data_IF_987989661778
#
_entry.id   IF_987989661778
#
_cell.length_a   1.000
_cell.length_b   1.000
_cell.length_c   1.000
_cell.angle_alpha   90.00
_cell.angle_beta   90.00
_cell.angle_gamma   90.00
#
_symmetry.space_group_name_H-M   'P 1'
#
loop_
_entity.id
_entity.type
_entity.pdbx_description
1 polymer ?
#
# COMPACT_ATOMS: atom_id res chain seq x y z
N UNK A 1 19.92 35.18 -19.54
CA UNK A 1 19.94 33.78 -18.68
C UNK A 1 18.34 32.93 -18.39
N UNK A 2 18.48 31.94 -18.82
CA UNK A 2 17.26 31.23 -18.79
C UNK A 2 16.95 30.36 -17.31
N UNK A 3 15.86 29.71 -16.89
CA UNK A 3 15.84 29.41 -15.92
C UNK A 3 16.19 27.65 -15.22
N UNK A 4 16.83 27.09 -16.57
CA UNK A 4 17.12 25.69 -16.48
C UNK A 4 19.01 25.85 -15.95
N UNK A 5 19.53 27.00 -16.27
CA UNK A 5 20.65 27.08 -15.91
C UNK A 5 21.35 26.80 -14.68
N UNK A 6 20.22 27.21 -13.52
CA UNK A 6 20.48 27.39 -12.43
C UNK A 6 20.30 26.36 -11.59
N UNK A 7 18.92 24.82 -12.41
CA UNK A 7 18.49 23.41 -11.96
C UNK A 7 19.66 22.65 -11.80
N UNK A 8 19.67 20.96 -11.04
CA UNK A 8 20.78 20.70 -10.91
C UNK A 8 20.77 19.53 -11.78
N UNK A 9 21.95 18.50 -11.62
CA UNK A 9 21.58 17.50 -12.92
C UNK A 9 20.39 16.54 -12.92
N UNK A 10 20.12 16.39 -11.48
CA UNK A 10 18.66 15.67 -11.81
C UNK A 10 17.58 15.89 -12.24
N UNK A 11 17.59 17.62 -12.49
CA UNK A 11 16.54 17.67 -13.61
C UNK A 11 17.05 17.70 -15.16
N UNK A 12 17.94 17.17 -15.58
CA UNK A 12 18.46 16.87 -16.81
C UNK A 12 18.25 15.27 -16.98
N UNK A 13 17.58 15.02 -18.07
CA UNK A 13 17.54 13.19 -18.38
C UNK A 13 19.32 12.83 -18.85
N UNK A 14 19.99 13.66 -19.21
CA UNK A 14 21.24 13.24 -19.73
C UNK A 14 22.11 12.79 -18.62
N UNK A 15 22.13 13.70 -17.93
CA UNK A 15 23.16 13.31 -16.84
C UNK A 15 22.32 12.78 -15.45
N UNK A 16 21.04 12.98 -15.42
CA UNK A 16 20.19 11.71 -14.86
C UNK A 16 19.78 10.86 -14.79
N UNK A 17 19.73 10.22 -16.10
CA UNK A 17 19.59 9.27 -16.14
C UNK A 17 20.18 8.42 -17.39
N UNK A 18 20.70 8.89 -18.13
CA UNK A 18 21.42 8.24 -19.75
C UNK A 18 22.75 7.81 -19.36
N UNK A 19 23.78 8.65 -18.31
CA UNK A 19 25.07 8.50 -17.93
C UNK A 19 25.70 7.91 -17.28
N UNK A 20 24.58 8.01 -15.71
CA UNK A 20 25.01 6.96 -14.71
C UNK A 20 24.66 5.40 -15.27
N UNK A 21 25.18 4.66 -14.62
CA UNK A 21 24.82 3.27 -14.30
C UNK A 21 23.38 3.13 -14.20
N UNK A 22 22.77 2.15 -14.31
CA UNK A 22 21.38 2.30 -14.41
C UNK A 22 20.77 1.98 -12.41
N UNK A 23 22.00 1.25 -12.04
CA UNK A 23 21.68 0.92 -10.57
C UNK A 23 22.39 2.09 -9.79
N UNK A 24 22.85 3.10 -10.09
CA UNK A 24 23.29 4.51 -9.95
C UNK A 24 22.45 5.61 -10.23
N UNK A 25 21.22 5.41 -10.70
CA UNK A 25 20.39 6.47 -11.38
C UNK A 25 19.99 6.89 -9.27
N UNK A 26 20.08 8.19 -8.94
CA UNK A 26 20.30 8.53 -7.65
C UNK A 26 18.83 9.83 -7.71
N UNK A 27 18.62 10.34 -6.33
CA UNK A 27 18.06 11.80 -6.34
C UNK A 27 16.51 12.05 -7.01
N UNK A 28 15.92 10.51 -6.78
CA UNK A 28 14.81 10.61 -7.72
C UNK A 28 14.08 10.95 -7.03
N UNK A 29 13.75 11.40 -5.86
CA UNK A 29 12.98 11.85 -4.18
C UNK A 29 13.62 12.65 -3.81
N UNK A 30 12.98 13.63 -3.39
CA UNK A 30 13.21 14.22 -2.54
C UNK A 30 12.30 14.62 -1.63
N UNK A 31 12.57 14.03 -0.23
CA UNK A 31 11.25 14.06 0.83
C UNK A 31 10.50 15.65 1.20
N UNK A 32 9.23 15.74 1.40
CA UNK A 32 8.96 16.92 1.62
C UNK A 32 8.49 17.55 3.58
N UNK A 33 9.16 16.29 4.05
CA UNK A 33 8.99 15.49 5.16
C UNK A 33 10.20 15.04 5.44
N UNK A 34 10.52 15.24 7.30
CA UNK A 34 11.23 14.50 7.48
C UNK A 34 10.28 13.26 8.28
N UNK A 35 10.99 11.92 8.35
CA UNK A 35 10.22 10.48 9.01
C UNK A 35 11.17 10.49 9.69
N UNK A 36 11.38 10.56 11.03
CA UNK A 36 12.29 10.20 12.06
C UNK A 36 12.38 9.06 12.31
N UNK A 37 13.46 8.38 12.94
CA UNK A 37 13.35 6.94 13.24
C UNK A 37 12.42 6.92 14.59
N UNK A 38 12.05 7.23 15.56
CA UNK A 38 10.88 7.71 16.57
C UNK A 38 9.81 7.56 16.31
N UNK A 39 9.35 8.42 15.02
CA UNK A 39 8.20 8.44 14.50
C UNK A 39 7.03 7.55 13.70
N UNK A 40 6.39 6.95 14.78
CA UNK A 40 5.22 5.48 14.61
C UNK A 40 5.20 5.79 13.10
N UNK A 41 5.26 5.45 11.88
CA UNK A 41 5.47 5.11 10.98
C UNK A 41 4.27 3.89 10.46
N UNK A 42 3.11 4.21 10.12
CA UNK A 42 2.26 3.35 9.43
C UNK A 42 2.52 2.91 8.06
N UNK A 43 2.13 1.42 7.51
CA UNK A 43 1.98 1.38 6.78
C UNK A 43 0.69 0.49 5.91
N UNK A 44 0.20 0.75 4.91
CA UNK A 44 -1.48 0.25 4.16
C UNK A 44 -1.35 0.14 3.03
N UNK A 45 -2.29 -0.32 2.02
CA UNK A 45 -1.99 -0.64 0.80
C UNK A 45 -1.86 -2.05 -0.02
N UNK A 46 -1.34 -2.45 -1.22
CA UNK A 46 -1.51 -2.95 -2.30
C UNK A 46 -0.30 -4.18 -1.78
N UNK A 47 -0.18 -5.22 -1.90
CA UNK A 47 0.67 -6.42 -1.99
C UNK A 47 2.31 -5.55 -2.10
N UNK A 48 2.44 -4.83 -2.36
CA UNK A 48 3.92 -4.22 -2.46
C UNK A 48 4.16 -3.26 -0.90
N UNK A 49 3.24 -3.07 -0.47
CA UNK A 49 3.39 -2.31 0.84
C UNK A 49 3.78 -3.58 2.20
N UNK A 50 3.73 -4.55 2.14
CA UNK A 50 4.26 -5.77 2.79
C UNK A 50 5.59 -5.81 3.17
N UNK A 51 6.52 -5.51 2.26
CA UNK A 51 7.91 -5.39 1.89
C UNK A 51 7.84 -3.81 2.79
N UNK A 52 7.67 -2.83 2.63
CA UNK A 52 8.00 -1.55 3.22
C UNK A 52 7.71 -1.78 5.13
N UNK A 53 6.84 -2.56 5.96
CA UNK A 53 6.90 -2.42 7.30
C UNK A 53 8.49 -3.03 8.01
N UNK A 54 8.57 -4.41 7.40
CA UNK A 54 9.75 -5.13 7.37
C UNK A 54 11.16 -4.03 7.06
N UNK A 55 11.16 -3.61 6.12
CA UNK A 55 12.19 -3.02 5.62
C UNK A 55 12.32 -1.62 6.61
N UNK A 56 11.41 -1.12 7.23
CA UNK A 56 11.51 0.12 7.87
C UNK A 56 11.79 -0.82 9.07
N UNK A 57 11.56 -1.58 10.20
CA UNK A 57 12.22 -2.02 11.57
C UNK A 57 13.58 -2.36 10.99
N UNK A 58 14.08 -3.29 9.99
CA UNK A 58 15.27 -3.42 9.72
C UNK A 58 16.47 -2.31 9.62
N UNK A 59 15.95 -1.08 9.16
CA UNK A 59 16.65 -0.21 9.31
C UNK A 59 16.27 0.99 10.69
N UNK A 60 16.12 0.17 11.62
CA UNK A 60 15.84 0.62 12.84
C UNK A 60 14.48 1.68 13.20
N UNK A 61 13.85 1.98 12.44
CA UNK A 61 12.31 2.72 12.39
C UNK A 61 11.19 2.37 13.07
N UNK A 62 10.67 3.41 13.63
CA UNK A 62 9.73 2.72 14.56
C UNK A 62 8.25 2.42 13.29
N UNK A 63 8.57 1.19 13.65
CA UNK A 63 7.26 0.86 12.26
C UNK A 63 6.20 0.50 13.46
N UNK A 64 5.29 0.42 13.10
CA UNK A 64 3.57 0.57 13.96
C UNK A 64 2.69 -0.57 13.72
N UNK A 65 2.77 -1.47 14.57
CA UNK A 65 1.82 -2.35 14.26
C UNK A 65 0.45 -1.95 15.30
N UNK A 66 -1.23 -1.79 14.44
CA UNK A 66 -2.07 -1.47 15.09
C UNK A 66 -2.47 -2.98 16.05
N UNK A 67 -2.49 -4.03 15.77
CA UNK A 67 -3.18 -5.20 16.24
C UNK A 67 -1.95 -6.10 16.39
N UNK A 68 -1.27 -6.12 17.63
CA UNK A 68 -0.22 -7.38 17.87
C UNK A 68 -1.19 -8.84 17.97
N UNK A 69 -0.29 -9.51 17.51
CA UNK A 69 -0.51 -11.01 17.71
C UNK A 69 -0.59 -11.56 19.17
N UNK A 70 -1.69 -12.25 19.88
CA UNK A 70 -2.33 -12.65 20.26
C UNK A 70 -0.94 -13.52 21.32
N UNK A 71 -0.43 -13.71 22.65
CA UNK A 71 0.50 -15.10 22.88
C UNK A 71 0.45 -16.15 22.43
N UNK A 72 1.47 -16.87 22.20
CA UNK A 72 1.30 -18.42 22.03
C UNK A 72 0.97 -18.84 20.31
N UNK A 73 1.30 -17.43 19.46
CA UNK A 73 0.60 -17.89 17.84
C UNK A 73 2.38 -18.40 17.93
N UNK A 74 2.32 -19.09 16.60
CA UNK A 74 3.94 -19.58 15.68
C UNK A 74 4.14 -18.55 14.98
N UNK A 75 5.29 -18.43 14.24
CA UNK A 75 5.50 -17.59 12.83
C UNK A 75 4.23 -17.78 11.99
N UNK A 76 4.36 -19.53 11.39
CA UNK A 76 3.69 -19.64 10.28
C UNK A 76 1.65 -19.61 10.47
N UNK A 77 1.62 -19.67 11.94
CA UNK A 77 0.07 -18.68 12.34
C UNK A 77 0.11 -17.16 12.07
N UNK A 78 1.20 -16.51 12.85
CA UNK A 78 0.61 -15.37 12.45
C UNK A 78 0.79 -14.81 11.22
N UNK A 79 1.85 -15.19 10.52
CA UNK A 79 1.50 -15.20 8.79
C UNK A 79 0.56 -15.13 8.05
N UNK A 80 -0.07 -15.97 8.47
CA UNK A 80 -1.35 -16.83 7.99
C UNK A 80 -2.80 -16.26 8.32
N UNK A 81 -2.34 -15.48 9.40
CA UNK A 81 -3.49 -14.25 10.05
C UNK A 81 -3.26 -12.97 10.18
N UNK A 82 -2.35 -12.62 8.99
CA UNK A 82 -2.08 -11.28 8.56
C UNK A 82 -1.00 -10.54 9.81
N UNK A 83 -0.42 -11.02 10.56
CA UNK A 83 -0.23 -10.48 11.53
C UNK A 83 1.48 -10.03 11.11
N UNK A 84 1.66 -8.80 11.10
CA UNK A 84 3.11 -7.90 10.59
C UNK A 84 3.07 -8.29 9.31
N UNK A 85 1.99 -7.98 8.42
CA UNK A 85 1.68 -7.73 7.30
C UNK A 85 1.61 -6.38 6.91
N UNK A 86 1.01 -5.91 7.40
CA UNK A 86 0.27 -4.58 7.18
C UNK A 86 0.39 -3.94 8.63
N UNK A 87 0.63 -2.67 8.89
CA UNK A 87 0.12 -1.92 10.45
C UNK A 87 -1.24 -2.24 10.53
N UNK A 88 -2.21 -2.05 9.70
CA UNK A 88 -3.55 -2.35 10.26
C UNK A 88 -3.90 -3.76 9.61
N UNK A 89 -3.94 -4.93 10.32
CA UNK A 89 -4.60 -6.01 9.97
C UNK A 89 -5.85 -6.33 9.39
N UNK A 90 -6.24 -5.33 7.96
CA UNK A 90 -7.58 -5.67 7.29
C UNK A 90 -6.75 -6.18 6.03
N UNK A 91 -5.87 -7.08 5.78
CA UNK A 91 -5.35 -7.43 4.39
C UNK A 91 -5.23 -6.32 3.47
N UNK A 92 -4.64 -6.40 2.14
CA UNK A 92 -4.27 -5.70 1.16
C UNK A 92 -5.72 -4.55 0.98
N UNK A 93 -4.89 -3.38 0.45
CA UNK A 93 -6.50 -1.60 0.86
C UNK A 93 -5.59 -1.76 -1.00
N UNK A 94 -6.19 -2.34 -2.01
CA UNK A 94 -5.96 -1.51 -3.05
C UNK A 94 -5.55 -0.22 -3.61
N UNK A 95 -7.29 0.25 -3.40
CA UNK A 95 -7.92 1.28 -3.69
C UNK A 95 -8.02 2.64 -2.66
N UNK A 96 -7.77 3.76 -3.18
CA UNK A 96 -8.71 5.01 -2.33
C UNK A 96 -9.72 4.54 -1.71
N UNK A 97 -10.85 4.13 -2.07
CA UNK A 97 -12.08 4.13 -1.64
C UNK A 97 -12.46 2.98 -0.66
N UNK A 98 -11.54 1.92 -0.79
CA UNK A 98 -11.53 0.96 0.29
C UNK A 98 -10.79 1.24 1.74
N UNK A 99 -9.54 2.11 1.26
CA UNK A 99 -9.11 2.78 2.45
C UNK A 99 -9.92 3.72 3.11
N UNK A 100 -10.75 4.76 2.45
CA UNK A 100 -12.05 5.68 2.78
C UNK A 100 -12.55 5.28 3.91
N UNK A 101 -13.12 3.91 3.45
CA UNK A 101 -14.02 3.40 3.79
C UNK A 101 -13.47 3.07 5.36
N UNK A 102 -12.48 2.39 5.22
CA UNK A 102 -11.69 1.85 6.32
C UNK A 102 -11.86 2.90 8.15
N UNK A 103 -11.37 4.29 7.03
CA UNK A 103 -10.93 5.46 8.06
C UNK A 103 -12.61 5.80 8.75
N UNK A 104 -13.15 6.05 7.69
CA UNK A 104 -14.93 6.27 7.92
C UNK A 104 -15.07 5.05 9.24
N UNK A 105 -15.06 3.87 9.20
CA UNK A 105 -15.12 3.32 10.01
C UNK A 105 -14.94 3.42 11.52
N UNK A 106 -13.52 3.20 11.34
CA UNK A 106 -12.64 3.62 12.16
C UNK A 106 -12.49 4.81 12.75
N UNK A 107 -12.78 6.41 12.32
CA UNK A 107 -12.39 7.49 12.77
C UNK A 107 -14.10 8.19 12.95
N UNK A 108 -15.01 7.81 12.43
CA UNK A 108 -16.39 8.33 12.77
C UNK A 108 -17.20 7.29 13.67
N UNK A 109 -18.60 7.88 13.50
CA UNK A 109 -19.70 7.05 14.17
C UNK A 109 -20.53 5.63 13.34
N UNK A 110 -19.85 6.27 12.46
CA UNK A 110 -20.48 4.79 10.96
C UNK A 110 -19.42 4.25 11.21
N UNK A 111 -19.75 2.78 12.19
CA UNK A 111 -18.96 1.36 12.02
C UNK A 111 -18.94 0.63 10.34
N UNK A 112 -19.32 0.93 9.98
CA UNK A 112 -19.87 0.04 8.82
C UNK A 112 -21.16 -1.12 8.92
N UNK A 113 -21.71 -1.65 7.85
CA UNK A 113 -22.80 -2.78 8.08
C UNK A 113 -22.40 -4.21 8.66
N UNK A 114 -23.40 -4.38 9.48
CA UNK A 114 -23.35 -5.62 10.44
C UNK A 114 -22.92 -7.30 9.61
N UNK A 115 -22.68 -6.69 8.29
CA UNK A 115 -22.72 -7.73 7.70
C UNK A 115 -21.61 -9.30 7.79
N UNK A 116 -21.91 -10.17 7.58
CA UNK A 116 -21.40 -11.08 7.78
C UNK A 116 -21.15 -12.50 6.91
N UNK A 117 -20.62 -13.25 6.51
CA UNK A 117 -20.85 -13.93 5.21
C UNK A 117 -20.12 -15.83 5.88
N UNK A 118 -21.59 -16.24 5.52
CA UNK A 118 -21.65 -17.74 6.05
C UNK A 118 -20.47 -18.78 5.12
N UNK A 119 -19.76 -19.33 6.08
CA UNK A 119 -18.74 -20.36 4.96
C UNK A 119 -18.71 -21.76 5.82
N UNK A 120 -19.99 -22.69 5.09
CA UNK A 120 -20.18 -24.04 6.02
C UNK A 120 -20.84 -23.70 7.17
N UNK A 121 -19.64 -24.01 8.55
CA UNK A 121 -20.58 -24.22 10.11
C UNK A 121 -19.89 -22.55 10.49
N UNK A 122 -18.96 -21.72 9.59
CA UNK A 122 -18.12 -21.03 10.04
C UNK A 122 -18.53 -19.61 9.80
N UNK A 123 -18.04 -18.43 10.12
CA UNK A 123 -18.63 -17.12 10.02
C UNK A 123 -16.98 -15.95 9.16
N UNK A 124 -16.85 -15.97 8.06
CA UNK A 124 -15.85 -14.86 8.00
C UNK A 124 -16.84 -13.42 7.49
N UNK A 125 -15.51 -12.67 8.12
CA UNK A 125 -15.77 -10.73 7.65
C UNK A 125 -15.67 -10.34 5.86
N UNK A 126 -16.30 -10.36 5.21
CA UNK A 126 -16.48 -10.29 3.85
C UNK A 126 -15.53 -8.39 3.92
N UNK A 127 -14.80 -8.11 4.22
CA UNK A 127 -14.01 -6.75 3.85
C UNK A 127 -13.01 -7.46 4.82
N UNK A 128 -12.50 -8.58 5.10
CA UNK A 128 -11.50 -9.16 5.19
C UNK A 128 -11.47 -10.74 5.41
N UNK A 129 -11.30 -10.77 3.84
CA UNK A 129 -11.89 -12.60 3.66
C UNK A 129 -10.80 -13.72 3.61
N UNK A 130 -9.46 -12.97 3.56
CA UNK A 130 -8.65 -13.76 4.24
C UNK A 130 -7.63 -13.41 5.36
N UNK A 131 -7.73 -13.05 6.73
CA UNK A 131 -7.17 -12.18 7.80
C UNK A 131 -7.17 -13.66 8.38
N UNK A 132 -8.39 -14.04 8.71
CA UNK A 132 -8.93 -15.39 9.56
C UNK A 132 -9.55 -16.31 8.69
N UNK A 133 -7.98 -17.58 8.42
CA UNK A 133 -8.53 -18.45 7.70
C UNK A 133 -9.36 -19.36 8.17
N UNK A 134 -9.32 -19.69 8.99
CA UNK A 134 -10.86 -21.23 9.77
C UNK A 134 -11.99 -20.25 10.04
N UNK A 135 -12.21 -18.92 9.53
CA UNK A 135 -13.36 -18.18 10.09
C UNK A 135 -13.65 -17.99 11.79
N UNK A 136 -14.78 -17.36 12.05
CA UNK A 136 -15.00 -17.45 13.14
C UNK A 136 -16.55 -18.23 13.64
N UNK A 137 -16.45 -18.99 14.89
CA UNK A 137 -17.80 -19.71 15.33
C UNK A 137 -18.96 -18.97 15.35
N UNK A 138 -18.97 -17.83 15.19
CA UNK A 138 -20.57 -17.14 15.43
C UNK A 138 -20.70 -15.80 14.42
N UNK A 139 -21.31 -14.87 13.97
CA UNK A 139 -21.36 -13.47 13.97
C UNK A 139 -20.85 -12.83 14.14
N UNK A 140 -21.04 -12.48 15.96
CA UNK A 140 -20.71 -11.65 16.92
C UNK A 140 -19.48 -11.96 17.10
N UNK A 141 -19.06 -12.62 17.05
CA UNK A 141 -16.95 -12.76 17.33
C UNK A 141 -16.90 -12.33 15.86
N UNK A 142 -17.13 -12.29 14.24
CA UNK A 142 -16.92 -11.77 13.39
C UNK A 142 -16.61 -10.48 13.35
N UNK A 143 -17.85 -9.76 13.98
CA UNK A 143 -18.37 -8.22 14.49
C UNK A 143 -17.47 -7.46 15.46
N UNK A 144 -17.29 -8.71 16.39
CA UNK A 144 -16.12 -8.16 17.36
C UNK A 144 -14.92 -8.22 17.28
N UNK A 145 -14.29 -8.83 16.27
CA UNK A 145 -13.34 -9.06 15.67
C UNK A 145 -13.02 -8.14 14.66
N UNK A 146 -13.75 -7.77 14.20
CA UNK A 146 -13.84 -6.25 13.14
C UNK A 146 -13.76 -5.22 13.78
N UNK A 147 -15.13 -5.23 15.00
CA UNK A 147 -14.50 -3.18 15.90
C UNK A 147 -13.01 -3.25 16.69
N UNK A 148 -12.45 -4.27 17.14
CA UNK A 148 -11.18 -4.53 17.61
C UNK A 148 -10.52 -3.78 16.53
N UNK A 149 -10.18 -4.28 15.17
CA UNK A 149 -9.59 -3.31 14.16
C UNK A 149 -10.10 -2.03 13.88
N UNK A 150 -11.00 -1.54 14.06
CA UNK A 150 -11.67 -0.31 14.17
C UNK A 150 -11.02 0.41 15.14
N UNK A 151 -10.51 -0.17 16.25
CA UNK A 151 -10.31 0.52 17.54
C UNK A 151 -9.03 0.81 17.27
N UNK A 152 -8.05 -0.29 16.76
CA UNK A 152 -6.78 -0.74 16.45
C UNK A 152 -6.25 0.28 15.50
N UNK A 153 -7.10 0.63 14.55
CA UNK A 153 -7.02 2.05 13.63
C UNK A 153 -6.81 3.26 14.03
N UNK A 154 -7.91 3.40 14.88
CA UNK A 154 -8.00 4.47 15.55
C UNK A 154 -7.22 5.12 16.48
N UNK A 155 -6.58 4.32 17.26
CA UNK A 155 -5.74 4.32 18.18
C UNK A 155 -4.33 5.09 17.79
N UNK A 156 -3.68 3.93 16.59
CA UNK A 156 -2.60 4.04 15.83
C UNK A 156 -2.38 5.20 15.06
N UNK A 157 -3.48 5.64 14.16
CA UNK A 157 -3.48 6.95 13.81
C UNK A 157 -3.38 8.13 14.41
N UNK A 158 -4.02 7.84 15.49
CA UNK A 158 -3.99 9.13 16.47
C UNK A 158 -3.10 9.46 17.52
N UNK A 159 -1.77 8.17 17.28
CA UNK A 159 -0.20 8.75 17.52
C UNK A 159 0.76 8.68 16.63
N UNK A 160 0.17 8.41 15.57
CA UNK A 160 1.81 7.93 13.81
C UNK A 160 2.03 9.64 13.38
N UNK A 161 3.04 9.33 13.65
CA UNK A 161 3.69 10.60 12.70
C UNK A 161 3.53 10.78 11.05
N UNK A 162 3.72 9.17 10.16
CA UNK A 162 3.50 9.60 8.97
C UNK A 162 2.26 7.81 8.72
N UNK A 163 1.85 8.37 7.80
CA UNK A 163 0.90 7.22 6.85
C UNK A 163 1.67 6.78 5.26
N UNK A 164 2.56 5.57 5.18
CA UNK A 164 3.10 5.21 4.04
C UNK A 164 1.81 4.25 3.15
N UNK A 165 1.06 5.00 2.29
CA UNK A 165 -0.08 3.94 1.84
C UNK A 165 0.66 4.02 0.38
N UNK A 166 0.51 2.64 -0.36
CA UNK A 166 0.77 1.99 -1.84
C UNK A 166 -0.05 1.86 -2.31
N UNK A 167 -0.70 2.76 -3.11
CA UNK A 167 -1.90 2.44 -4.31
C UNK A 167 -1.65 1.15 -4.75
N UNK A 168 -2.72 0.62 -5.36
CA UNK A 168 -2.69 -1.10 -6.03
C UNK A 168 -2.94 -1.04 -7.10
N UNK A 169 -4.39 -0.61 -7.61
CA UNK A 169 -5.51 -0.87 -8.04
C UNK A 169 -6.44 0.17 -8.64
N UNK A 170 -6.72 0.46 -9.61
CA UNK A 170 -8.34 1.27 -9.73
C UNK A 170 -9.50 0.46 -9.73
N UNK A 171 -9.56 -0.91 -9.91
CA UNK A 171 -10.51 -1.59 -9.94
C UNK A 171 -11.19 -2.29 -8.50
N UNK A 172 -12.56 -2.32 -8.12
CA UNK A 172 -12.84 -2.50 -7.13
C UNK A 172 -14.27 -3.06 -7.37
N UNK A 173 -14.71 -4.35 -6.52
CA UNK A 173 -16.19 -4.48 -6.68
C UNK A 173 -17.19 -4.08 -5.26
N UNK A 174 -17.96 -3.28 -5.97
CA UNK A 174 -18.95 -2.51 -4.92
C UNK A 174 -20.33 -3.50 -4.52
N UNK A 175 -20.54 -3.60 -3.49
CA UNK A 175 -22.06 -3.80 -2.91
C UNK A 175 -22.68 -2.24 -3.14
N UNK A 176 -24.17 -2.52 -4.20
CA UNK A 176 -25.43 -1.77 -4.59
C UNK A 176 -26.17 -1.72 -3.09
N UNK A 177 -26.41 -2.73 -2.41
CA UNK A 177 -26.70 -2.46 -1.25
C UNK A 177 -26.43 -1.80 -0.25
N UNK A 178 -25.62 -1.85 0.56
CA UNK A 178 -24.41 -0.96 1.48
C UNK A 178 -23.86 -0.14 0.74
N UNK A 179 -23.54 0.09 -0.37
CA UNK A 179 -22.21 1.27 -1.22
C UNK A 179 -20.93 1.07 -0.33
N UNK A 180 -20.82 -0.55 -0.22
CA UNK A 180 -19.58 -0.44 0.29
C UNK A 180 -18.67 -1.38 -0.78
N UNK A 181 -17.40 -1.12 -0.37
CA UNK A 181 -16.25 -1.62 -1.28
C UNK A 181 -15.75 -3.08 -1.00
N UNK A 182 -15.49 -3.84 -1.65
CA UNK A 182 -14.90 -5.15 -1.32
C UNK A 182 -13.29 -5.61 -1.46
N UNK A 183 -12.60 -5.61 -1.05
CA UNK A 183 -11.16 -5.80 -1.08
C UNK A 183 -10.69 -6.72 -2.28
N UNK A 184 -11.91 -7.80 -2.91
CA UNK A 184 -11.77 -8.78 -3.85
C UNK A 184 -13.12 -8.69 -4.54
N UNK A 185 -13.51 -9.56 -5.69
CA UNK A 185 -14.77 -9.79 -6.32
C UNK A 185 -15.55 -11.26 -4.88
N UNK A 186 -16.63 -11.03 -4.68
CA UNK A 186 -17.02 -11.91 -4.23
C UNK A 186 -17.27 -13.75 -4.45
N UNK A 187 -16.70 -14.67 -3.81
CA UNK A 187 -16.74 -15.63 -4.48
C UNK A 187 -14.97 -16.08 -5.31
N UNK A 188 -14.02 -15.13 -5.00
CA UNK A 188 -13.03 -15.75 -5.78
C UNK A 188 -11.78 -16.11 -4.39
N UNK A 189 -12.18 -15.37 -3.24
CA UNK A 189 -11.79 -15.99 -1.93
C UNK A 189 -12.34 -16.73 -1.02
N UNK A 190 -13.65 -15.93 -0.94
CA UNK A 190 -14.64 -16.31 -0.02
C UNK A 190 -16.19 -15.52 -0.39
N UNK A 191 -17.41 -15.85 0.06
CA UNK A 191 -18.69 -15.65 0.01
C UNK A 191 -19.16 -15.90 -1.48
N UNK A 192 -20.23 -15.31 -2.34
CA UNK A 192 -20.61 -15.87 -3.30
C UNK A 192 -21.01 -14.67 -3.91
N UNK A 193 -20.36 -14.43 -5.30
CA UNK A 193 -20.98 -13.54 -6.62
C UNK A 193 -22.23 -13.70 -6.59
N UNK A 194 -22.74 -12.02 -6.65
CA UNK A 194 -24.51 -11.87 -7.13
C UNK A 194 -23.98 -10.70 -8.45
N UNK A 195 -24.41 -10.51 -9.42
CA UNK A 195 -24.70 -9.73 -10.62
C UNK A 195 -25.58 -8.75 -10.19
N UNK A 196 -26.42 -8.76 -9.62
CA UNK A 196 -27.71 -7.95 -8.96
C UNK A 196 -26.89 -6.89 -8.20
N UNK A 197 -25.93 -7.72 -7.21
CA UNK A 197 -25.28 -6.65 -6.10
C UNK A 197 -24.15 -6.56 -6.04
N UNK A 198 -23.42 -7.34 -6.97
CA UNK A 198 -22.15 -7.04 -6.87
C UNK A 198 -21.67 -6.03 -8.39
N UNK A 199 -21.44 -5.33 -8.04
CA UNK A 199 -20.80 -4.34 -9.13
C UNK A 199 -19.16 -3.96 -9.85
N UNK A 200 -18.78 -4.29 -10.18
CA UNK A 200 -17.81 -3.48 -11.06
C UNK A 200 -17.29 -2.21 -11.48
N UNK A 201 -16.51 -1.23 -10.35
CA UNK A 201 -16.17 0.03 -10.91
C UNK A 201 -14.54 0.16 -11.12
N UNK A 202 -14.46 0.88 -12.32
CA UNK A 202 -12.67 1.16 -12.08
C UNK A 202 -12.86 2.68 -12.14
N UNK A 203 -12.44 3.10 -10.95
CA UNK A 203 -12.12 4.45 -10.64
C UNK A 203 -10.74 5.28 -11.49
N UNK A 204 -11.55 6.70 -11.55
CA UNK A 204 -11.22 7.65 -12.59
C UNK A 204 -10.26 8.38 -11.83
N UNK A 205 -9.39 9.64 -12.37
CA UNK A 205 -8.54 10.09 -11.91
C UNK A 205 -8.98 11.10 -10.90
N UNK A 206 -10.30 11.67 -11.04
CA UNK A 206 -10.76 12.48 -10.06
C UNK A 206 -11.50 11.91 -9.15
N UNK A 207 -11.89 10.99 -9.23
CA UNK A 207 -12.47 9.92 -7.71
C UNK A 207 -11.28 9.38 -7.10
N UNK A 208 -9.88 8.67 -7.49
CA UNK A 208 -9.09 8.43 -6.75
C UNK A 208 -8.64 9.76 -6.06
N UNK A 209 -8.44 10.69 -6.78
CA UNK A 209 -8.21 12.19 -6.03
C UNK A 209 -9.17 12.44 -4.95
N UNK A 210 -10.45 12.11 -5.39
CA UNK A 210 -10.96 13.04 -4.70
C UNK A 210 -11.36 12.00 -3.02
N UNK A 211 -10.85 10.57 -3.34
CA UNK A 211 -11.13 9.80 -1.89
C UNK A 211 -9.87 10.14 -1.52
N UNK A 212 -8.92 10.22 -1.62
CA UNK A 212 -7.57 10.23 -1.57
C UNK A 212 -7.50 11.85 -0.32
N UNK A 213 -7.72 12.87 -0.96
CA UNK A 213 -8.66 14.24 -0.05
C UNK A 213 -9.27 13.80 0.98
N UNK A 214 -10.01 12.94 0.94
CA UNK A 214 -11.24 12.73 1.93
C UNK A 214 -10.56 11.78 2.94
N UNK A 215 -9.22 11.15 2.59
CA UNK A 215 -8.69 10.46 3.39
C UNK A 215 -7.81 11.15 4.01
N UNK A 216 -7.04 11.80 3.45
CA UNK A 216 -6.32 12.60 4.67
C UNK A 216 -6.61 13.81 4.86
N UNK A 217 -8.22 14.46 5.23
CA UNK A 217 -9.23 15.05 5.49
C UNK A 217 -9.73 14.35 7.03
N UNK A 218 -9.77 12.90 6.97
CA UNK A 218 -9.97 12.07 8.29
C UNK A 218 -8.81 12.01 8.93
N UNK A 219 -7.51 12.02 8.26
CA UNK A 219 -6.52 11.15 8.91
C UNK A 219 -6.08 12.81 10.18
N UNK A 220 -6.25 13.68 8.84
CA UNK A 220 -5.86 14.88 9.80
C UNK A 220 -6.72 15.85 11.15
N UNK A 221 -7.91 15.54 10.69
CA UNK A 221 -9.08 15.72 11.60
C UNK A 221 -9.12 15.02 12.72
N UNK A 222 -8.03 13.48 12.84
CA UNK A 222 -8.27 12.49 14.39
C UNK A 222 -6.62 12.86 14.62
N UNK A 223 -5.43 13.29 13.88
CA UNK A 223 -3.97 13.99 13.89
C UNK A 223 -3.73 15.05 13.04
N UNK A 224 -3.45 16.19 13.59
CA UNK A 224 -3.46 17.06 12.99
C UNK A 224 -1.78 17.49 12.65
N UNK A 225 -0.92 16.39 13.25
CA UNK A 225 0.85 16.18 12.86
C UNK A 225 1.14 15.27 11.85
N UNK A 226 0.11 14.45 11.65
CA UNK A 226 0.20 12.97 10.55
C UNK A 226 0.17 13.73 8.93
N UNK A 227 1.63 13.18 7.98
CA UNK A 227 2.27 13.34 7.35
C UNK A 227 1.17 12.03 6.32
N UNK A 228 1.48 11.96 5.16
CA UNK A 228 1.22 10.94 4.47
C UNK A 228 1.92 10.87 3.27
N UNK A 229 2.90 9.60 3.59
CA UNK A 229 3.49 9.34 1.90
C UNK A 229 2.62 8.02 1.42
N UNK A 230 3.02 8.80 -0.04
CA UNK A 230 1.71 7.94 -0.67
C UNK A 230 2.94 7.45 -1.82
N UNK A 231 2.99 6.19 -2.64
CA UNK A 231 3.49 5.61 -3.46
C UNK A 231 2.80 4.56 -4.37
N UNK A 232 2.63 4.48 -5.18
CA UNK A 232 1.74 3.71 -6.55
C UNK A 232 2.87 2.10 -6.58
N UNK A 233 2.10 1.37 -6.77
CA UNK A 233 2.33 -0.41 -6.50
C UNK A 233 3.36 -0.39 -8.21
N UNK A 234 4.41 -0.89 -8.17
CA UNK A 234 4.75 -1.35 -9.56
C UNK A 234 4.47 -2.87 -9.96
N UNK A 235 3.74 -3.72 -9.14
CA UNK A 235 2.89 -4.74 -9.53
C UNK A 235 1.88 -4.93 -10.20
N UNK A 236 1.82 -5.55 -11.55
CA UNK A 236 1.30 -5.69 -12.33
C UNK A 236 -0.34 -5.94 -12.11
N UNK A 237 -1.26 -5.93 -12.87
CA UNK A 237 -2.89 -6.33 -12.22
C UNK A 237 -2.57 -7.68 -12.84
N UNK A 238 -3.39 -9.19 -11.81
CA UNK A 238 -3.28 -9.90 -11.95
C UNK A 238 -4.30 -10.43 -13.02
N UNK A 239 -5.53 -9.83 -13.43
CA UNK A 239 -6.30 -9.78 -13.94
C UNK A 239 -7.27 -8.62 -14.01
N UNK A 240 -8.48 -8.33 -14.71
CA UNK A 240 -8.93 -7.39 -15.08
C UNK A 240 -10.77 -7.64 -15.45
N UNK A 241 -11.07 -7.32 -14.78
CA UNK A 241 -12.82 -7.33 -15.09
C UNK A 241 -13.13 -5.83 -16.09
N UNK A 242 -12.58 -5.41 -16.66
CA UNK A 242 -12.73 -4.35 -18.14
C UNK A 242 -13.11 -5.01 -18.86
N UNK A 243 -12.68 -5.98 -19.55
CA UNK A 243 -12.83 -7.07 -20.82
C UNK A 243 -11.53 -6.50 -21.55
N UNK A 244 -10.90 -5.70 -21.51
CA UNK A 244 -9.35 -5.49 -22.16
C UNK A 244 -8.03 -6.29 -21.59
N UNK A 245 -6.92 -5.81 -22.49
CA UNK A 245 -6.12 -6.88 -21.82
C UNK A 245 -5.49 -6.39 -21.12
N UNK A 246 -5.33 -6.88 -20.21
CA UNK A 246 -4.40 -6.97 -18.92
C UNK A 246 -3.43 -5.98 -18.83
N UNK A 247 -2.67 -6.18 -19.79
CA UNK A 247 -1.29 -5.01 -20.33
C UNK A 247 -1.64 -3.34 -20.35
N UNK A 248 -2.95 -3.27 -21.09
CA UNK A 248 -3.47 -1.81 -21.52
C UNK A 248 -4.11 -1.67 -19.89
N UNK A 249 -5.08 -2.76 -19.57
CA UNK A 249 -5.80 -2.07 -17.89
C UNK A 249 -4.44 -1.75 -17.19
N UNK A 250 -3.39 -2.37 -16.93
CA UNK A 250 -2.38 -2.02 -16.18
C UNK A 250 -2.10 -0.88 -16.69
N UNK A 251 -1.69 -0.27 -17.30
CA UNK A 251 -1.16 0.92 -18.10
C UNK A 251 -2.07 1.70 -17.66
N UNK A 252 -3.37 2.13 -17.77
CA UNK A 252 -4.47 2.70 -17.20
C UNK A 252 -4.27 3.42 -15.78
N UNK A 253 -4.23 1.96 -15.10
CA UNK A 253 -4.69 1.92 -13.63
C UNK A 253 -3.90 2.78 -12.62
N UNK A 254 -1.97 1.80 -13.68
CA UNK A 254 -1.30 2.70 -12.54
C UNK A 254 -0.65 4.68 -12.87
N UNK A 255 -1.28 4.87 -14.33
CA UNK A 255 -1.33 6.21 -14.97
C UNK A 255 -2.43 7.10 -13.90
N UNK A 256 -3.48 6.35 -13.81
CA UNK A 256 -4.71 7.20 -12.91
C UNK A 256 -4.51 7.67 -11.52
N UNK A 257 -3.35 6.57 -10.80
CA UNK A 257 -3.29 6.13 -9.38
C UNK A 257 -1.83 7.12 -9.39
N UNK A 258 -1.19 7.19 -10.49
CA UNK A 258 0.25 7.93 -10.53
C UNK A 258 -0.31 9.59 -10.71
N UNK A 259 -1.18 10.20 -11.25
CA UNK A 259 -1.87 11.45 -11.44
C UNK A 259 -2.27 11.75 -10.30
N UNK A 260 -3.36 11.02 -9.57
CA UNK A 260 -4.39 11.33 -8.69
C UNK A 260 -3.16 11.98 -6.95
N UNK A 261 -2.04 10.88 -7.10
CA UNK A 261 -1.28 10.72 -6.35
C UNK A 261 -0.38 12.19 -6.11
N UNK A 262 -0.10 12.18 -7.36
CA UNK A 262 0.81 13.12 -8.04
C UNK A 262 0.34 14.88 -7.94
N UNK A 263 -0.82 15.06 -8.48
CA UNK A 263 -1.38 16.47 -7.62
C UNK A 263 -1.98 16.32 -6.73
N UNK A 264 -2.53 15.45 -5.57
CA UNK A 264 -3.11 15.30 -4.37
C UNK A 264 -1.43 16.07 -3.05
N UNK A 265 0.11 15.80 -3.54
CA UNK A 265 0.91 16.25 -3.13
C UNK A 265 1.03 17.18 -3.68
N UNK A 266 0.99 18.04 -4.78
CA UNK A 266 1.18 18.82 -4.67
C UNK A 266 0.35 20.22 -4.22
N UNK A 267 -0.85 19.48 -3.95
CA UNK A 267 -1.89 20.54 -3.05
C UNK A 267 -1.33 20.94 -1.90
N UNK A 268 -0.77 19.76 -1.34
CA UNK A 268 -0.46 19.69 0.19
C UNK A 268 0.85 19.19 0.61
N UNK A 269 1.56 20.18 1.53
CA UNK A 269 3.15 20.00 2.15
C UNK A 269 3.07 18.85 3.39
N UNK A 270 2.21 18.69 3.35
CA UNK A 270 1.84 16.81 4.60
C UNK A 270 1.11 16.00 3.71
N UNK A 271 1.45 16.13 2.47
CA UNK A 271 1.36 15.02 1.33
C UNK A 271 2.57 14.91 0.58
N UNK A 272 2.91 13.40 0.47
CA UNK A 272 4.32 13.22 -0.48
C UNK A 272 4.10 12.46 -1.43
N UNK A 273 4.72 11.99 -2.40
CA UNK A 273 4.87 10.99 -3.56
C UNK A 273 6.09 10.16 -3.04
N UNK A 274 6.19 9.60 -2.98
CA UNK A 274 7.81 8.40 -2.93
C UNK A 274 7.54 7.74 -4.50
N UNK A 275 8.73 7.29 -5.56
CA UNK A 275 8.67 6.55 -6.53
C UNK A 275 8.78 5.91 -6.76
N UNK A 276 8.47 4.90 -6.03
CA UNK A 276 8.32 3.04 -6.13
C UNK A 276 7.96 2.42 -6.91
N UNK A 277 7.11 3.10 -8.21
CA UNK A 277 6.31 2.02 -9.27
C UNK A 277 8.08 2.39 -10.08
N UNK A 278 8.03 3.69 -10.37
CA UNK A 278 8.94 4.44 -11.55
C UNK A 278 10.29 3.88 -11.08
N UNK A 279 10.83 3.47 -9.81
CA UNK A 279 12.08 2.81 -9.83
C UNK A 279 11.98 1.29 -10.78
N UNK A 280 10.75 0.64 -10.08
CA UNK A 280 10.85 -0.92 -10.92
C UNK A 280 10.50 -1.00 -12.32
N UNK A 281 9.71 0.03 -12.89
CA UNK A 281 9.10 -0.14 -13.81
C UNK A 281 9.36 0.87 -15.13
N UNK A 282 10.43 1.67 -14.43
CA UNK A 282 11.37 2.99 -15.50
C UNK A 282 11.90 2.21 -16.85
N UNK A 283 11.76 2.94 -17.82
CA UNK A 283 12.45 2.22 -19.02
C UNK A 283 13.85 2.23 -18.73
N UNK A 284 14.81 2.76 -17.92
CA UNK A 284 15.78 2.72 -17.79
C UNK A 284 16.33 1.26 -17.11
N UNK A 285 15.75 1.01 -16.15
CA UNK A 285 15.79 -0.20 -15.70
C UNK A 285 15.28 -1.58 -16.32
N UNK A 286 14.79 -1.49 -17.50
CA UNK A 286 14.71 -2.42 -18.05
C UNK A 286 14.39 -4.00 -18.07
N UNK A 287 13.20 -3.67 -17.04
CA UNK A 287 12.37 -4.75 -16.32
C UNK A 287 13.39 -5.78 -15.75
N UNK A 288 14.50 -5.67 -15.46
CA UNK A 288 15.56 -6.67 -14.57
C UNK A 288 15.08 -6.72 -12.89
N UNK A 289 14.23 -5.87 -12.61
CA UNK A 289 13.35 -6.41 -11.36
C UNK A 289 12.32 -7.25 -11.05
N UNK A 290 11.73 -7.24 -12.30
CA UNK A 290 10.77 -8.55 -12.60
C UNK A 290 11.04 -9.89 -12.26
N UNK A 291 10.40 -10.77 -11.93
CA UNK A 291 10.58 -12.05 -11.90
C UNK A 291 10.19 -12.78 -13.68
N UNK A 292 10.52 -14.10 -13.71
CA UNK A 292 10.03 -14.47 -15.07
C UNK A 292 8.69 -14.33 -15.26
N UNK A 293 7.74 -14.14 -14.60
CA UNK A 293 6.79 -14.06 -14.42
C UNK A 293 5.81 -12.76 -15.10
N UNK A 294 6.77 -11.98 -15.11
CA UNK A 294 6.92 -10.34 -15.41
C UNK A 294 5.83 -9.55 -14.55
N UNK A 295 5.56 -9.91 -13.02
CA UNK A 295 4.61 -9.33 -12.44
C UNK A 295 5.23 -9.07 -10.83
N UNK A 296 5.92 -10.44 -10.43
CA UNK A 296 6.24 -10.46 -9.35
C UNK A 296 7.57 -9.55 -8.79
N UNK A 297 7.69 -8.75 -8.49
CA UNK A 297 8.83 -7.99 -7.71
C UNK A 297 9.98 -8.98 -7.47
N UNK A 298 11.40 -8.68 -7.64
CA UNK A 298 12.41 -9.65 -7.33
C UNK A 298 13.04 -9.21 -5.64
N UNK A 299 13.51 -9.76 -4.64
CA UNK A 299 14.09 -9.18 -3.48
C UNK A 299 15.06 -7.99 -4.14
N UNK A 300 15.95 -8.17 -5.46
CA UNK A 300 16.38 -7.30 -5.64
C UNK A 300 16.15 -5.90 -5.96
N UNK A 301 14.77 -6.42 -6.08
CA UNK A 301 13.69 -4.79 -7.25
C UNK A 301 13.33 -4.11 -6.18
N UNK A 302 13.17 -4.56 -4.66
CA UNK A 302 12.78 -4.15 -3.11
C UNK A 302 13.90 -4.10 -2.35
N UNK A 303 14.95 -4.55 -2.53
CA UNK A 303 16.21 -3.77 -2.17
C UNK A 303 16.63 -2.10 -2.74
N UNK A 304 16.41 -2.46 -4.18
CA UNK A 304 16.56 -1.09 -4.99
C UNK A 304 15.52 -0.23 -4.39
N UNK A 305 14.46 0.11 -4.08
CA UNK A 305 13.29 0.45 -3.93
C UNK A 305 14.08 1.25 -2.11
N UNK A 306 14.20 0.38 -1.72
CA UNK A 306 14.32 0.66 0.10
C UNK A 306 15.58 1.32 -0.04
N UNK A 307 16.55 1.00 -0.73
CA UNK A 307 17.89 1.71 -0.79
C UNK A 307 17.65 3.13 -1.17
N UNK A 308 16.54 3.32 -1.95
CA UNK A 308 16.28 5.14 -2.19
C UNK A 308 15.60 5.67 -1.19
N UNK A 309 15.11 4.82 -1.05
CA UNK A 309 13.45 5.63 0.38
C UNK A 309 14.99 5.99 1.33
N UNK A 310 15.62 5.14 1.95
CA UNK A 310 16.81 5.53 2.94
C UNK A 310 17.86 6.41 2.65
N UNK A 311 18.10 6.57 1.53
CA UNK A 311 18.70 7.55 1.33
C UNK A 311 18.35 8.65 1.47
N UNK A 312 17.37 8.95 0.74
CA UNK A 312 16.46 10.21 0.16
C UNK A 312 16.10 10.74 2.27
N UNK A 313 15.61 10.03 2.99
CA UNK A 313 15.80 10.53 4.28
C UNK A 313 17.09 10.48 4.99
N UNK A 314 17.94 9.85 4.81
CA UNK A 314 19.31 10.08 5.21
C UNK A 314 19.88 11.67 5.00
N UNK A 315 19.89 11.61 3.49
CA UNK A 315 20.22 12.81 2.80
C UNK A 315 19.50 14.15 3.61
N UNK A 316 18.36 13.81 3.43
CA UNK A 316 17.21 15.31 4.24
C UNK A 316 17.59 15.87 5.64
N UNK A 317 18.11 14.40 6.56
CA UNK A 317 18.38 14.97 7.72
C UNK A 317 19.79 15.43 7.41
N UNK A 318 20.69 15.07 7.11
CA UNK A 318 22.38 15.13 6.71
C UNK A 318 22.29 17.14 5.95
N UNK A 319 21.30 17.22 5.33
CA UNK A 319 21.37 18.31 4.86
C UNK A 319 20.79 19.53 6.22
N UNK A 320 19.77 18.90 6.79
CA UNK A 320 19.03 19.67 8.33
C UNK A 320 20.19 19.66 9.43
N UNK A 321 21.34 18.59 9.63
CA UNK A 321 22.14 18.40 10.82
C UNK A 321 23.44 19.08 10.39
N UNK A 322 24.14 19.61 11.45
CA UNK A 322 25.45 19.54 11.36
C UNK A 322 26.47 18.37 11.36
N UNK A 323 27.02 18.68 10.18
CA UNK A 323 27.72 17.18 9.53
C UNK A 323 28.76 16.50 10.73
N UNK A 324 28.37 15.50 10.75
CA UNK A 324 28.76 14.14 11.19
C UNK A 324 28.81 12.84 11.15
N UNK A 325 30.04 11.95 10.24
CA UNK A 325 29.83 11.03 9.66
C UNK A 325 30.04 9.74 10.63
N UNK A 326 29.48 8.50 10.37
CA UNK A 326 29.97 7.24 10.52
C UNK A 326 29.59 6.23 9.37
N UNK A 327 30.29 5.12 8.85
CA UNK A 327 29.96 4.10 8.28
C UNK A 327 29.35 2.81 9.00
N UNK A 328 28.92 2.19 8.14
CA UNK A 328 27.85 0.66 8.83
C UNK A 328 28.14 -0.16 7.48
N UNK A 329 28.59 -1.59 8.13
CA UNK A 329 28.27 -2.92 7.03
C UNK A 329 27.14 -3.66 7.02
N UNK A 330 26.89 -4.77 5.82
CA UNK A 330 25.91 -5.22 5.60
C UNK A 330 25.74 -6.67 5.82
N UNK A 331 24.02 -6.48 5.90
CA UNK A 331 23.53 -8.04 5.17
C UNK A 331 24.09 -9.52 5.46
N UNK A 332 22.67 -9.98 5.45
CA UNK A 332 22.77 -11.46 4.50
C UNK A 332 21.13 -12.04 4.76
N UNK A 333 20.49 -12.27 3.38
CA UNK A 333 18.89 -12.36 2.86
C UNK A 333 18.35 -14.14 2.93
N UNK A 334 17.17 -14.23 3.13
CA UNK A 334 16.20 -15.31 2.28
C UNK A 334 14.56 -15.04 2.43
N UNK A 335 14.34 -16.04 1.57
CA UNK A 335 12.76 -16.20 1.67
C UNK A 335 11.70 -15.30 0.96
N UNK A 336 11.48 -15.14 -0.64
CA UNK A 336 10.48 -14.96 -1.28
C UNK A 336 9.28 -15.64 -0.92
N UNK A 337 7.72 -14.88 -1.28
CA UNK A 337 6.82 -15.79 -0.83
C UNK A 337 5.45 -15.37 -1.51
N UNK A 338 5.12 -16.17 -2.35
CA UNK A 338 3.60 -16.11 -2.64
C UNK A 338 2.89 -15.69 -1.89
N UNK A 339 1.10 -15.61 -2.43
CA UNK A 339 0.12 -15.53 -1.25
C UNK A 339 -0.34 -13.78 -1.13
N UNK A 340 -0.93 -13.35 -1.88
CA UNK A 340 -1.78 -12.08 -2.23
C UNK A 340 -3.37 -11.89 -2.24
N UNK A 341 -4.10 -11.58 -2.21
CA UNK A 341 -5.50 -11.78 -1.98
C UNK A 341 -6.06 -11.92 -3.62
N UNK A 342 -4.63 -10.95 -4.94
CA UNK A 342 -5.46 -10.74 -5.92
C UNK A 342 -4.82 -12.18 -6.77
N UNK A 343 -3.79 -12.64 -6.28
CA UNK A 343 -2.71 -13.67 -7.19
C UNK A 343 -3.83 -15.30 -7.10
N UNK A 344 -5.00 -14.98 -6.33
CA UNK A 344 -5.98 -16.15 -6.42
C UNK A 344 -6.20 -16.19 -7.87
N UNK A 345 -6.83 -15.10 -8.43
CA UNK A 345 -7.40 -15.00 -9.78
C UNK A 345 -6.33 -15.44 -11.12
N UNK A 346 -4.91 -16.13 -10.38
CA UNK A 346 -4.14 -17.02 -11.29
C UNK A 346 -4.59 -18.30 -11.56
N UNK A 347 -5.23 -18.85 -10.81
CA UNK A 347 -5.57 -20.07 -10.73
C UNK A 347 -7.49 -20.62 -11.27
N UNK A 348 -8.14 -19.32 -11.94
CA UNK A 348 -8.76 -19.38 -13.00
C UNK A 348 -8.56 -19.54 -14.35
N UNK A 349 -8.04 -20.31 -14.81
CA UNK A 349 -8.33 -20.81 -15.98
C UNK A 349 -8.93 -21.96 -16.45
N UNK A 350 -10.13 -22.05 -17.50
CA UNK A 350 -10.44 -23.20 -18.26
C UNK A 350 -11.98 -23.15 -18.62
N UNK A 351 -11.93 -22.41 -19.85
CA UNK A 351 -13.72 -22.42 -20.49
C UNK A 351 -13.52 -21.67 -21.88
#
# INVERSE_FOLDING_TARGET
MNPYRALPARSFWRPAVAEPDMLAVDEVWTPKFDIGPDDPVLTAGSCFARHLGPALRDEGMNWAEAELPPPGLTAAERRARHFGAYSFRTGTIYTAAALRQWLTWALTDDTGPDEVWRDGDRYVDPYRPSVEPDGYDSPEATLAARRSTLAAIRRTVTGAGCLLFTLGLTEAWRDTATGTVHPVCPGTVRGTFDAGRHTFHNYTTAEVHRDLTAVVASLRAANPRLTVLLTVSPVPLTATATGAHVLTATGYSKSVLRAAAGQLAQEHDHVDYFPSYELITGFPFRGVFFAPDLRTVTPAGVAFVMRHFFAALTRDREAAAPTRATDRPADTPDGGDLFCDDAVLDHHRAG
#
